data_IF_414298911879
#
_entry.id   IF_414298911879
#
_cell.length_a   1.000
_cell.length_b   1.000
_cell.length_c   1.000
_cell.angle_alpha   90.00
_cell.angle_beta   90.00
_cell.angle_gamma   90.00
#
_symmetry.space_group_name_H-M   'P 1'
#
loop_
_entity.id
_entity.type
_entity.pdbx_description
1 polymer ?
#
# COMPACT_ATOMS: atom_id res chain seq x y z
N UNK A 1 24.34 -6.34 -13.14
CA UNK A 1 22.91 -6.18 -13.00
C UNK A 1 22.18 -6.85 -11.55
N UNK A 2 21.49 -5.97 -11.14
CA UNK A 2 20.38 -6.35 -9.75
C UNK A 2 19.15 -6.12 -10.48
N UNK A 3 18.66 -6.90 -11.77
CA UNK A 3 17.10 -6.54 -11.76
C UNK A 3 16.57 -7.83 -11.60
N UNK A 4 15.75 -8.00 -10.42
CA UNK A 4 14.59 -8.33 -10.41
C UNK A 4 13.97 -8.67 -8.47
N UNK A 5 13.42 -8.01 -8.16
CA UNK A 5 12.05 -7.86 -7.25
C UNK A 5 12.12 -7.79 -5.79
N UNK A 6 13.55 -8.29 -5.30
CA UNK A 6 13.75 -8.61 -3.81
C UNK A 6 13.67 -7.08 -3.06
N UNK A 7 12.89 -6.37 -2.57
CA UNK A 7 12.75 -5.03 -2.23
C UNK A 7 11.61 -4.63 -1.68
N UNK A 8 11.34 -3.73 -0.43
CA UNK A 8 10.04 -2.82 -0.54
C UNK A 8 10.09 -2.22 -1.41
N UNK A 9 8.79 -1.80 -1.78
CA UNK A 9 8.12 -0.71 -3.12
C UNK A 9 6.98 -0.29 -2.51
N UNK A 10 7.51 1.54 -2.30
CA UNK A 10 6.23 1.85 -1.82
C UNK A 10 6.25 3.30 -3.40
N UNK A 11 4.51 3.12 -3.86
CA UNK A 11 3.64 3.49 -4.61
C UNK A 11 3.47 5.17 -4.00
N UNK A 12 3.58 6.35 -4.89
CA UNK A 12 3.48 7.60 -4.90
C UNK A 12 2.90 7.92 -6.24
N UNK A 13 1.78 8.96 -5.92
CA UNK A 13 1.42 9.70 -7.42
C UNK A 13 1.88 10.89 -7.31
N UNK A 14 3.00 11.57 -8.07
CA UNK A 14 2.96 12.33 -8.73
C UNK A 14 2.59 13.41 -8.91
N UNK A 15 2.09 15.02 -8.75
CA UNK A 15 1.97 15.40 -9.07
C UNK A 15 2.58 17.01 -10.09
N UNK A 16 2.51 17.79 -11.52
CA UNK A 16 0.81 17.27 -11.75
C UNK A 16 0.82 16.37 -12.81
N UNK A 17 0.97 15.56 -13.09
CA UNK A 17 1.51 14.29 -13.98
C UNK A 17 0.50 12.73 -13.50
N UNK A 18 -0.03 12.95 -12.38
CA UNK A 18 -0.32 11.46 -11.73
C UNK A 18 -0.39 10.28 -12.73
N UNK A 19 0.96 10.27 -12.51
CA UNK A 19 1.38 8.80 -12.96
C UNK A 19 1.89 8.76 -12.02
N UNK A 20 2.37 7.40 -11.74
CA UNK A 20 2.95 6.17 -10.62
C UNK A 20 3.91 5.96 -10.37
N UNK A 21 4.59 6.07 -9.10
CA UNK A 21 6.32 6.28 -9.44
C UNK A 21 6.45 5.05 -8.32
N UNK A 22 7.17 3.87 -8.36
CA UNK A 22 8.01 3.16 -7.34
C UNK A 22 9.47 3.69 -6.80
N UNK A 23 9.24 3.93 -5.68
CA UNK A 23 10.22 4.13 -4.94
C UNK A 23 10.61 2.65 -4.42
N UNK A 24 12.14 1.92 -4.95
CA UNK A 24 11.82 0.80 -4.42
C UNK A 24 13.78 0.54 -3.91
N UNK A 25 14.73 1.56 -3.83
CA UNK A 25 15.57 1.62 -2.90
C UNK A 25 15.79 3.12 -2.18
N UNK A 26 16.33 3.08 -1.02
CA UNK A 26 16.18 4.15 0.24
C UNK A 26 17.44 4.48 0.28
N UNK A 27 18.00 5.58 0.19
CA UNK A 27 19.05 6.11 0.74
C UNK A 27 19.43 5.83 1.95
N UNK A 28 18.57 5.99 2.76
CA UNK A 28 18.48 6.29 4.57
C UNK A 28 17.22 6.07 5.25
N UNK A 29 17.09 5.51 6.34
CA UNK A 29 16.32 5.52 7.10
C UNK A 29 14.91 7.00 6.79
N UNK A 30 15.45 7.82 7.08
CA UNK A 30 14.82 9.30 6.65
C UNK A 30 13.86 9.13 5.58
N UNK A 31 14.50 8.61 4.58
CA UNK A 31 14.52 9.25 3.33
C UNK A 31 13.26 7.54 3.03
N UNK A 32 13.57 6.71 3.25
CA UNK A 32 12.01 5.72 3.99
C UNK A 32 11.33 6.04 4.24
N UNK A 33 11.09 6.96 5.45
CA UNK A 33 10.09 7.42 6.22
C UNK A 33 9.47 8.54 5.08
N UNK A 34 10.02 9.22 4.64
CA UNK A 34 9.69 10.33 3.63
C UNK A 34 9.10 9.67 2.39
N UNK A 35 9.69 9.11 2.08
CA UNK A 35 8.59 7.59 0.66
C UNK A 35 7.54 7.46 1.05
N UNK A 36 7.90 6.53 2.28
CA UNK A 36 6.59 6.19 2.18
C UNK A 36 5.28 7.13 3.38
N UNK A 37 5.47 8.30 4.16
CA UNK A 37 5.14 9.23 4.29
C UNK A 37 4.00 10.07 3.05
N UNK A 38 4.94 10.14 2.09
CA UNK A 38 4.87 10.36 0.47
C UNK A 38 3.31 9.29 -0.61
N UNK A 39 4.02 8.08 0.04
CA UNK A 39 3.04 7.07 -0.50
C UNK A 39 1.58 6.94 -0.09
N UNK A 40 1.74 7.51 1.84
CA UNK A 40 -0.01 7.62 2.37
C UNK A 40 -0.68 9.50 2.59
N UNK A 41 -0.14 9.89 1.15
CA UNK A 41 -0.47 11.24 1.57
C UNK A 41 -2.17 11.93 1.13
N UNK A 42 -2.56 11.44 1.55
CA UNK A 42 -4.17 11.44 1.33
C UNK A 42 -4.06 12.84 0.98
N UNK A 43 -4.99 13.54 0.00
CA UNK A 43 -4.54 15.32 0.32
C UNK A 43 -5.88 15.38 1.02
N UNK A 44 -5.05 16.65 1.76
CA UNK A 44 -5.99 17.41 2.87
C UNK A 44 -5.95 16.63 4.44
N UNK A 45 -5.78 15.64 4.32
CA UNK A 45 -6.31 14.61 5.36
C UNK A 45 -5.44 14.91 6.61
N UNK A 46 -3.94 14.39 6.01
CA UNK A 46 -2.90 14.02 7.30
C UNK A 46 -2.14 15.43 7.73
N UNK A 47 -2.01 16.18 7.14
CA UNK A 47 -1.28 17.11 7.27
C UNK A 47 -2.29 18.58 6.92
N UNK A 48 -3.20 18.77 6.57
CA UNK A 48 -4.09 19.86 6.17
C UNK A 48 -3.82 19.96 4.53
N UNK A 49 -2.35 19.72 3.71
CA UNK A 49 -1.99 20.07 2.90
C UNK A 49 -2.20 19.07 1.97
N UNK A 50 -2.84 19.93 0.70
CA UNK A 50 -2.63 18.91 -0.70
C UNK A 50 -1.49 17.95 -1.54
N UNK A 51 -0.43 18.15 -1.05
CA UNK A 51 0.95 17.58 -1.36
C UNK A 51 1.64 17.63 -0.59
N UNK A 52 2.78 16.34 -0.83
CA UNK A 52 3.73 16.56 0.08
C UNK A 52 4.93 16.09 -0.83
N UNK A 53 6.33 17.10 -0.49
CA UNK A 53 7.79 16.77 -1.43
C UNK A 53 8.34 15.75 -0.57
N UNK A 54 8.50 15.12 -2.00
CA UNK A 54 9.51 13.71 -1.49
C UNK A 54 10.44 13.86 -3.31
N UNK A 55 11.61 13.76 -2.79
CA UNK A 55 12.85 13.61 -3.79
C UNK A 55 12.50 14.61 -4.78
N UNK A 56 12.58 15.68 -4.26
CA UNK A 56 12.10 17.46 -5.50
C UNK A 56 11.41 17.59 -5.89
N UNK A 57 9.93 16.52 -5.87
CA UNK A 57 8.69 16.72 -6.32
C UNK A 57 7.80 16.21 -5.31
N UNK A 58 6.38 16.93 -5.72
CA UNK A 58 5.10 17.27 -5.43
C UNK A 58 4.38 15.71 -5.22
N UNK A 59 4.00 15.22 -4.24
CA UNK A 59 3.35 13.70 -4.19
C UNK A 59 2.14 14.28 -3.23
N UNK A 60 1.32 13.03 -4.05
CA UNK A 60 0.05 12.67 -3.33
C UNK A 60 0.16 11.27 -3.05
N UNK A 61 -1.34 10.05 -2.32
CA UNK A 61 -1.12 8.95 -2.01
C UNK A 61 -1.07 8.17 -3.77
N UNK A 62 -0.16 7.25 -3.18
CA UNK A 62 0.12 6.08 -4.25
C UNK A 62 -1.13 5.61 -4.72
N UNK A 63 -2.34 5.39 -3.84
CA UNK A 63 -3.47 4.86 -4.20
C UNK A 63 -4.48 5.41 -4.92
N UNK A 64 -3.92 6.79 -5.31
CA UNK A 64 -5.20 8.11 -6.01
C UNK A 64 -5.54 7.41 -7.17
N UNK A 65 -6.32 6.92 -8.01
CA UNK A 65 -6.52 6.70 -9.39
C UNK A 65 -5.78 5.65 -9.46
N UNK A 66 -5.28 4.64 -8.71
CA UNK A 66 -4.19 3.73 -8.72
C UNK A 66 -5.44 2.15 -9.35
N UNK A 67 -4.33 1.30 -10.47
CA UNK A 67 -4.82 0.59 -10.31
C UNK A 67 -3.74 -1.11 -9.87
N UNK A 68 -5.08 -2.18 -10.86
CA UNK A 68 -4.09 -3.08 -9.93
C UNK A 68 -2.69 -3.20 -10.45
N UNK A 69 -2.46 -2.93 -11.60
CA UNK A 69 -1.22 -3.23 -12.27
C UNK A 69 -0.40 -2.30 -12.00
N UNK A 70 -0.11 -0.93 -10.91
CA UNK A 70 0.29 -0.36 -10.80
C UNK A 70 1.00 -0.47 -9.49
N UNK A 71 0.84 -1.63 -9.28
CA UNK A 71 0.83 -2.64 -7.29
C UNK A 71 1.93 -3.43 -7.84
N UNK A 72 1.39 -4.36 -9.16
CA UNK A 72 1.70 -5.82 -9.69
C UNK A 72 2.79 -5.26 -10.38
N UNK A 73 4.07 -6.03 -10.69
CA UNK A 73 4.69 -6.35 -11.95
C UNK A 73 4.01 -6.78 -13.04
N UNK A 74 4.25 -6.62 -14.15
CA UNK A 74 3.34 -7.30 -15.39
C UNK A 74 3.87 -8.85 -15.22
N UNK A 75 4.78 -9.12 -14.51
CA UNK A 75 5.80 -10.45 -14.16
C UNK A 75 5.08 -10.74 -12.88
N UNK A 76 4.04 -11.69 -12.85
CA UNK A 76 3.54 -12.49 -11.22
C UNK A 76 4.71 -13.99 -11.11
N UNK A 77 5.52 -13.06 -9.91
CA UNK A 77 6.20 -14.59 -9.37
C UNK A 77 4.89 -15.53 -9.09
N UNK A 78 5.06 -16.85 -9.66
CA UNK A 78 4.06 -18.31 -8.90
C UNK A 78 4.70 -17.79 -7.42
N UNK A 79 5.29 -17.12 -6.80
CA UNK A 79 5.22 -17.64 -5.24
C UNK A 79 5.07 -15.94 -4.85
N UNK A 80 4.22 -15.37 -5.43
CA UNK A 80 3.33 -14.15 -4.67
C UNK A 80 2.45 -13.90 -4.26
N UNK A 81 1.68 -13.25 -3.25
CA UNK A 81 0.24 -13.23 -2.80
C UNK A 81 0.23 -11.37 -3.01
N UNK A 82 -1.15 -11.23 -3.32
CA UNK A 82 -1.35 -9.96 -3.22
C UNK A 82 -2.39 -9.98 -2.06
N UNK A 83 -2.16 -8.60 -0.89
CA UNK A 83 -3.17 -8.90 0.08
C UNK A 83 -4.19 -7.76 -0.43
N UNK A 84 -5.50 -7.97 -0.69
CA UNK A 84 -6.26 -6.83 -0.98
C UNK A 84 -7.13 -6.69 -0.16
N UNK A 85 -7.54 -5.47 0.36
CA UNK A 85 -8.56 -5.83 1.46
C UNK A 85 -10.07 -5.46 0.83
N UNK A 86 -10.21 -5.24 -0.46
CA UNK A 86 -11.59 -5.41 -1.20
C UNK A 86 -12.38 -6.69 -1.29
N UNK A 87 -11.29 -7.65 -1.48
CA UNK A 87 -11.35 -8.71 -1.34
C UNK A 87 -11.98 -9.91 -0.44
N UNK A 88 -11.83 -9.25 1.18
CA UNK A 88 -12.35 -9.34 1.77
C UNK A 88 -13.48 -9.04 2.12
N UNK A 89 -14.80 -10.21 2.37
CA UNK A 89 -15.93 -9.68 2.18
C UNK A 89 -16.88 -9.14 3.30
N UNK A 90 -15.57 -8.92 4.65
CA UNK A 90 -15.89 -8.05 5.49
C UNK A 90 -15.99 -6.87 5.03
N UNK A 91 -14.63 -6.06 4.38
CA UNK A 91 -13.93 -4.93 3.64
C UNK A 91 -15.13 -4.63 2.76
N UNK A 92 -15.24 -5.63 1.67
CA UNK A 92 -15.45 -5.26 0.03
C UNK A 92 -16.63 -3.99 0.00
N UNK A 93 -17.42 -3.76 1.02
CA UNK A 93 -18.41 -2.72 0.98
C UNK A 93 -18.00 -1.69 1.52
N UNK A 94 -16.97 -1.50 2.03
CA UNK A 94 -16.51 -0.34 2.65
C UNK A 94 -16.13 0.92 1.65
N UNK A 95 -16.31 1.87 1.48
CA UNK A 95 -16.27 2.52 0.65
C UNK A 95 -14.75 3.56 1.61
N UNK A 96 -13.99 4.14 0.30
CA UNK A 96 -12.59 5.14 0.65
C UNK A 96 -13.21 6.03 2.46
N UNK A 97 -14.44 6.64 2.39
CA UNK A 97 -14.91 7.49 2.98
C UNK A 97 -14.81 6.58 5.01
N UNK A 98 -15.19 5.28 4.38
CA UNK A 98 -15.21 4.82 5.64
C UNK A 98 -13.78 4.21 6.66
N UNK A 99 -13.26 4.73 5.61
CA UNK A 99 -11.65 4.34 6.30
C UNK A 99 -11.20 5.70 6.87
N UNK A 100 -11.88 6.34 6.31
CA UNK A 100 -11.45 8.15 7.26
C UNK A 100 -11.98 7.62 8.53
N UNK A 101 -13.30 7.16 8.76
CA UNK A 101 -13.94 6.95 10.28
C UNK A 101 -12.93 5.93 11.09
N UNK A 102 -12.22 5.06 10.50
CA UNK A 102 -11.52 4.02 11.17
C UNK A 102 -10.28 4.80 12.24
N UNK A 103 -10.45 6.32 12.00
CA UNK A 103 -9.43 7.01 13.02
C UNK A 103 -9.43 7.33 14.67
N UNK A 104 -10.37 5.96 15.20
CA UNK A 104 -9.54 6.25 17.07
C UNK A 104 -8.99 5.10 16.92
N UNK A 105 -8.11 5.10 18.01
CA UNK A 105 -6.94 4.59 18.51
C UNK A 105 -7.45 3.16 18.14
N UNK A 106 -8.80 3.08 18.93
CA UNK A 106 -9.98 1.59 18.63
C UNK A 106 -9.73 1.04 17.10
N UNK A 107 -10.60 1.88 16.49
CA UNK A 107 -10.44 1.66 14.96
C UNK A 107 -9.21 1.55 14.35
N UNK A 108 -8.37 1.77 14.44
CA UNK A 108 -6.96 1.12 13.98
C UNK A 108 -6.71 -0.33 14.34
N UNK A 109 -6.61 -0.83 15.87
CA UNK A 109 -6.69 -1.97 16.45
C UNK A 109 -7.73 -2.92 15.79
N UNK A 110 -8.61 -2.55 15.78
CA UNK A 110 -9.41 -3.27 15.34
C UNK A 110 -9.94 -3.76 13.62
N UNK A 111 -8.82 -2.60 12.58
CA UNK A 111 -9.04 -2.74 11.26
C UNK A 111 -7.33 -4.18 11.44
N UNK A 112 -6.56 -3.80 12.44
CA UNK A 112 -5.38 -4.81 11.93
C UNK A 112 -5.65 -6.11 12.51
N UNK A 113 -6.60 -6.16 14.19
CA UNK A 113 -7.36 -7.41 13.91
C UNK A 113 -8.13 -7.81 13.43
N UNK A 114 -8.80 -7.31 12.19
CA UNK A 114 -10.00 -8.00 11.31
C UNK A 114 -8.88 -8.34 9.76
N UNK A 115 -7.79 -7.55 9.98
CA UNK A 115 -6.77 -8.14 8.64
C UNK A 115 -5.88 -9.62 9.19
N UNK A 116 -6.02 -9.77 10.24
CA UNK A 116 -5.47 -11.10 10.94
C UNK A 116 -6.47 -11.74 10.57
N UNK A 117 -8.05 -11.61 10.91
CA UNK A 117 -8.48 -12.59 10.78
C UNK A 117 -8.88 -13.16 9.78
N UNK A 118 -8.69 -12.33 8.46
CA UNK A 118 -8.56 -12.60 7.05
C UNK A 118 -7.63 -13.16 6.48
N UNK A 119 -6.60 -13.16 6.93
CA UNK A 119 -5.46 -13.84 7.13
C UNK A 119 -5.74 -15.23 7.23
N UNK A 120 -5.95 -15.65 8.53
CA UNK A 120 -6.05 -16.80 8.72
C UNK A 120 -7.31 -17.78 8.10
N UNK A 121 -8.52 -17.05 7.36
CA UNK A 121 -9.03 -17.56 6.41
C UNK A 121 -8.40 -18.14 5.62
N UNK A 122 -7.17 -17.18 4.83
CA UNK A 122 -6.45 -16.89 3.52
C UNK A 122 -5.97 -18.74 3.94
N UNK A 123 -5.11 -18.67 5.21
CA UNK A 123 -4.39 -19.93 5.12
C UNK A 123 -5.35 -21.34 5.08
N UNK A 124 -6.09 -21.33 5.57
CA UNK A 124 -7.09 -22.54 6.05
C UNK A 124 -7.42 -22.71 4.26
N UNK A 125 -8.06 -21.56 3.38
CA UNK A 125 -8.02 -21.57 2.06
C UNK A 125 -6.96 -22.71 1.23
N UNK A 126 -5.65 -22.46 1.59
CA UNK A 126 -4.20 -22.71 1.47
C UNK A 126 -3.84 -21.42 0.42
N UNK A 127 -3.95 -20.02 0.60
CA UNK A 127 -3.69 -19.10 -0.40
C UNK A 127 -2.11 -18.95 -0.28
N UNK A 128 -1.63 -19.24 1.23
CA UNK A 128 -0.25 -19.53 1.16
C UNK A 128 0.84 -20.36 0.99
N UNK A 129 0.18 -21.50 0.25
CA UNK A 129 0.55 -22.68 -0.01
C UNK A 129 1.70 -22.40 -0.77
N UNK A 130 1.92 -21.57 -1.73
CA UNK A 130 2.95 -20.95 -2.99
C UNK A 130 3.78 -20.58 -2.30
N UNK A 131 4.03 -20.26 -0.67
CA UNK A 131 5.09 -19.59 -0.40
C UNK A 131 6.18 -20.39 0.20
N UNK A 132 7.50 -20.06 0.04
CA UNK A 132 8.35 -20.86 0.46
C UNK A 132 8.51 -20.93 2.07
N UNK A 133 8.59 -22.20 3.02
CA UNK A 133 8.59 -22.33 4.03
C UNK A 133 9.56 -21.51 4.73
N UNK A 134 9.31 -20.73 5.64
CA UNK A 134 10.90 -20.41 6.62
C UNK A 134 11.84 -21.12 7.29
#
# INVERSE_FOLDING_TARGET
DRANGVGLQLLATPVPSFGKTRATHFEDRSDLIRANMASVHIPWFLDGKLTTTFRDGEHIDGSFLSKATDYVSKIRPKDAITLDWTTDPAMSDRKLGDFVEALSKEGIWDLLERGRSYAAVMEERGDFKSLPRL
#
